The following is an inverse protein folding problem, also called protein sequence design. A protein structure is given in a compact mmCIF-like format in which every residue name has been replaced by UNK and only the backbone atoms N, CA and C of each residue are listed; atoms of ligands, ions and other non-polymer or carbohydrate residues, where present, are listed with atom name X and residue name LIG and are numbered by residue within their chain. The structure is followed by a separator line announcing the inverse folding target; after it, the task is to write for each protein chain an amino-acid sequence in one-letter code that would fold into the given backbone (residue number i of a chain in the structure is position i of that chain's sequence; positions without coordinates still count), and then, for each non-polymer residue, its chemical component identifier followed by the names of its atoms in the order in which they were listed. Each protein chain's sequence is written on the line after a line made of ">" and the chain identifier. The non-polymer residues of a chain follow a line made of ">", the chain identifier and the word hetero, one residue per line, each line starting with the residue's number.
data_IF_603631125371
#
_entry.id   IF_603631125371
#
_cell.length_a   1.000
_cell.length_b   1.000
_cell.length_c   1.000
_cell.angle_alpha   90.00
_cell.angle_beta   90.00
_cell.angle_gamma   90.00
#
_symmetry.space_group_name_H-M   'P 1'
#
loop_
_entity.id
_entity.type
_entity.pdbx_description
1 polymer ?
#
# COMPACT_ATOMS: atom_id res chain seq x y z
N UNK A 1 -4.08 21.87 -10.30
CA UNK A 1 -2.94 21.84 -10.85
C UNK A 1 -1.62 20.68 -11.12
N UNK A 2 -1.07 21.31 -11.44
CA UNK A 2 0.21 20.03 -12.08
C UNK A 2 0.56 19.17 -11.16
N UNK A 3 0.62 19.63 -9.82
CA UNK A 3 0.58 18.21 -8.43
C UNK A 3 -0.17 17.72 -8.42
N UNK A 4 -1.24 18.21 -8.62
CA UNK A 4 -2.77 17.45 -8.09
C UNK A 4 -3.02 16.39 -9.47
N UNK A 5 -2.57 16.77 -10.25
CA UNK A 5 -2.56 15.83 -11.56
C UNK A 5 -1.77 14.98 -11.46
N UNK A 6 -0.45 14.84 -11.22
CA UNK A 6 0.75 14.10 -10.79
C UNK A 6 0.38 13.32 -9.45
N UNK A 7 -0.06 13.69 -8.82
CA UNK A 7 -1.20 13.25 -7.66
C UNK A 7 -1.68 11.95 -8.00
N UNK A 8 -3.03 12.33 -8.62
CA UNK A 8 -4.07 11.46 -9.52
C UNK A 8 -2.92 10.13 -10.21
N UNK A 9 -2.49 10.59 -11.07
CA UNK A 9 -1.18 9.54 -11.81
C UNK A 9 -0.84 8.90 -10.35
N UNK A 10 -0.25 9.51 -9.67
CA UNK A 10 0.23 8.46 -8.39
C UNK A 10 -0.27 7.19 -7.99
N UNK A 11 -1.63 7.50 -7.92
CA UNK A 11 -2.82 6.64 -7.23
C UNK A 11 -3.05 5.75 -8.41
N UNK A 12 -3.38 5.97 -9.84
CA UNK A 12 -3.33 4.58 -10.85
C UNK A 12 -2.12 3.82 -11.11
N UNK A 13 -0.71 4.24 -11.16
CA UNK A 13 0.44 3.56 -10.92
C UNK A 13 0.21 2.55 -9.93
N UNK A 14 -0.04 3.50 -8.56
CA UNK A 14 0.13 2.79 -7.24
C UNK A 14 -1.06 1.28 -7.19
N UNK A 15 -2.15 1.74 -7.74
CA UNK A 15 -3.11 1.12 -8.00
C UNK A 15 -2.56 -0.52 -8.82
N UNK A 16 -1.87 0.01 -10.10
CA UNK A 16 -1.28 -0.91 -11.23
C UNK A 16 -0.52 -1.66 -10.72
N UNK A 17 0.54 -0.91 -9.65
CA UNK A 17 1.53 -1.72 -9.29
C UNK A 17 0.84 -2.58 -8.04
N UNK A 18 0.37 -2.91 -7.07
CA UNK A 18 -0.52 -3.80 -6.33
C UNK A 18 -1.41 -4.93 -7.20
N UNK A 19 -1.82 -4.34 -8.50
CA UNK A 19 -2.79 -5.60 -9.17
C UNK A 19 -1.54 -6.47 -9.76
N UNK A 20 -0.28 -6.36 -9.74
CA UNK A 20 0.59 -7.17 -10.48
C UNK A 20 1.27 -7.73 -9.30
N UNK A 21 1.32 -7.30 -8.05
CA UNK A 21 1.72 -8.77 -7.45
C UNK A 21 0.92 -9.25 -7.35
N UNK A 22 -0.53 -8.81 -6.87
CA UNK A 22 -1.52 -9.70 -7.23
C UNK A 22 -2.26 -11.00 -7.82
N UNK A 23 -1.30 -10.35 -9.48
CA UNK A 23 -1.65 -11.34 -10.41
C UNK A 23 -0.72 -12.25 -10.16
N UNK A 24 0.28 -12.55 -9.40
CA UNK A 24 1.89 -13.24 -9.62
C UNK A 24 1.07 -14.16 -7.97
N UNK A 25 0.71 -13.73 -7.07
CA UNK A 25 0.53 -14.33 -5.61
C UNK A 25 -1.02 -15.58 -5.88
N UNK A 26 -0.84 -16.47 -5.09
CA UNK A 26 -1.70 -17.17 -4.69
C UNK A 26 -3.30 -16.50 -4.58
N UNK A 27 -4.32 -16.94 -4.94
CA UNK A 27 -5.45 -16.54 -5.02
C UNK A 27 -6.20 -17.05 -3.66
N UNK A 28 -5.72 -17.10 -2.87
CA UNK A 28 -6.65 -16.84 -1.44
C UNK A 28 -6.44 -15.55 -1.12
N UNK A 29 -7.70 -15.19 0.04
CA UNK A 29 -8.14 -13.58 0.13
C UNK A 29 -6.45 -13.15 0.84
N UNK A 30 -6.32 -14.05 1.75
CA UNK A 30 -4.84 -14.22 2.29
C UNK A 30 -3.86 -13.52 1.80
N UNK A 31 -3.52 -14.28 0.78
CA UNK A 31 -2.44 -14.16 -0.22
C UNK A 31 -2.80 -13.23 -1.06
N UNK A 32 -3.73 -12.32 -1.18
CA UNK A 32 -4.19 -11.28 -2.17
C UNK A 32 -3.80 -10.21 -1.55
N UNK A 33 -4.37 -9.89 -0.66
CA UNK A 33 -4.72 -8.95 0.62
C UNK A 33 -2.97 -8.87 1.27
N UNK A 34 -1.76 -9.80 1.38
CA UNK A 34 -0.67 -9.84 1.54
C UNK A 34 0.27 -9.25 0.45
N UNK A 35 -0.09 -9.60 -1.00
CA UNK A 35 0.38 -9.26 -2.08
C UNK A 35 0.50 -7.55 -2.16
N UNK A 36 -1.31 -7.37 -2.39
CA UNK A 36 -1.26 -5.80 -2.28
C UNK A 36 -0.98 -5.21 -1.32
N UNK A 37 -0.13 -5.32 0.10
CA UNK A 37 0.44 -4.68 0.68
C UNK A 37 2.12 -4.76 0.10
N UNK A 38 2.28 -5.95 -0.29
CA UNK A 38 3.49 -5.97 -0.60
C UNK A 38 3.69 -5.18 -2.26
N UNK A 39 3.14 -4.66 -2.98
CA UNK A 39 2.88 -4.15 -3.87
C UNK A 39 2.76 -2.36 -3.40
N UNK A 40 1.97 -1.76 -2.40
CA UNK A 40 2.13 -0.36 -1.91
C UNK A 40 3.61 -0.38 -1.25
N UNK A 41 4.11 -1.50 -0.50
CA UNK A 41 5.50 -1.05 -0.09
C UNK A 41 7.04 -0.98 -1.35
N UNK A 42 6.50 -1.91 -2.47
CA UNK A 42 7.18 -1.92 -3.72
C UNK A 42 6.99 -0.42 -4.52
N UNK A 43 5.50 0.31 -4.93
CA UNK A 43 5.51 1.47 -5.40
C UNK A 43 6.38 2.30 -4.30
N UNK A 44 6.14 2.66 -2.83
CA UNK A 44 7.13 3.59 -2.35
C UNK A 44 8.38 3.59 -2.77
N UNK A 45 9.02 1.99 -2.63
CA UNK A 45 10.66 2.44 -2.88
C UNK A 45 10.55 2.44 -4.08
N UNK A 46 10.11 2.23 -5.51
CA UNK A 46 10.19 2.58 -6.76
C UNK A 46 10.23 3.85 -6.73
N UNK A 47 9.31 4.68 -6.05
CA UNK A 47 8.52 5.93 -6.82
C UNK A 47 8.67 7.11 -5.25
N UNK A 48 9.80 7.05 -4.57
CA UNK A 48 9.17 7.34 -2.99
C UNK A 48 9.13 8.94 -2.78
N UNK A 49 9.44 10.03 -4.01
CA UNK A 49 9.12 11.32 -4.41
C UNK A 49 7.66 11.38 -4.74
N UNK A 50 6.88 10.30 -5.62
CA UNK A 50 5.50 10.58 -5.88
C UNK A 50 4.60 10.26 -4.54
N UNK A 51 4.80 8.72 -3.92
CA UNK A 51 4.40 8.65 -2.59
C UNK A 51 4.65 10.03 -1.72
N UNK A 52 5.25 10.51 -1.25
CA UNK A 52 5.38 11.47 -0.95
C UNK A 52 4.02 12.69 -1.27
N UNK A 53 4.01 12.33 -2.63
CA UNK A 53 3.35 14.03 -3.09
C UNK A 53 1.92 13.58 -2.92
N UNK A 54 1.70 12.34 -2.67
CA UNK A 54 0.21 11.43 -2.59
C UNK A 54 -0.19 11.18 -0.68
N UNK A 55 0.61 11.28 -0.37
CA UNK A 55 -0.20 11.03 0.98
C UNK A 55 0.77 12.13 2.01
N UNK A 56 1.48 12.63 1.71
CA UNK A 56 2.23 14.04 2.87
C UNK A 56 2.11 15.13 1.70
N UNK A 57 1.59 15.30 1.41
CA UNK A 57 1.70 17.24 0.39
C UNK A 57 0.38 17.72 0.63
N UNK A 58 0.29 18.65 1.29
CA UNK A 58 -0.49 20.24 1.20
C UNK A 58 -0.38 20.53 -0.15
N UNK A 59 0.06 20.58 -0.89
CA UNK A 59 0.47 21.30 -2.24
C UNK A 59 -0.35 20.68 -3.25
N UNK A 60 -1.36 19.28 -2.69
CA UNK A 60 -2.55 18.38 -3.42
C UNK A 60 -3.69 19.12 -3.12
N UNK A 61 -5.02 19.18 -4.00
CA UNK A 61 -6.08 19.62 -4.15
C UNK A 61 -7.29 18.33 -3.71
N UNK A 62 -7.26 17.64 -2.77
CA UNK A 62 -8.07 16.30 -3.07
C UNK A 62 -9.34 16.97 -3.20
N UNK A 63 -10.02 18.11 -3.17
CA UNK A 63 -11.87 18.46 -3.75
C UNK A 63 -11.18 18.51 -4.98
N UNK A 64 -10.30 17.88 -5.86
CA UNK A 64 -10.03 17.79 -7.40
C UNK A 64 -10.66 16.35 -7.53
N UNK A 65 -11.89 16.47 -8.81
CA UNK A 65 -13.02 15.19 -8.89
C UNK A 65 -11.93 14.11 -9.51
N UNK A 66 -10.61 14.37 -10.04
CA UNK A 66 -9.69 13.48 -10.39
C UNK A 66 -8.61 12.37 -9.65
N UNK A 67 -8.20 13.45 -8.85
CA UNK A 67 -7.34 12.86 -7.82
C UNK A 67 -8.41 12.06 -6.34
N UNK A 68 -9.70 12.56 -6.30
CA UNK A 68 -10.47 12.37 -5.53
C UNK A 68 -10.77 10.62 -6.10
N UNK A 69 -10.90 10.71 -7.19
CA UNK A 69 -11.49 9.27 -7.78
C UNK A 69 -10.40 8.31 -7.77
N UNK A 70 -9.53 8.32 -8.27
CA UNK A 70 -8.44 7.77 -8.16
C UNK A 70 -7.58 7.65 -6.83
N UNK A 71 -7.85 8.23 -5.31
CA UNK A 71 -7.57 7.78 -4.26
C UNK A 71 -8.97 7.52 -3.78
N UNK A 72 -10.05 7.25 -3.87
CA UNK A 72 -11.27 6.12 -3.69
C UNK A 72 -11.22 5.43 -4.02
N UNK A 73 -10.50 4.65 -5.37
CA UNK A 73 -10.41 3.69 -5.95
C UNK A 73 -9.28 2.75 -5.51
N UNK A 74 -8.20 3.75 -4.12
CA UNK A 74 -7.13 2.45 -3.90
C UNK A 74 -7.53 2.46 -2.45
N UNK A 75 -8.47 2.76 -1.86
CA UNK A 75 -9.51 2.67 -0.72
C UNK A 75 -10.61 1.72 -1.05
N UNK A 76 -11.14 1.76 -2.41
CA UNK A 76 -12.36 0.60 -2.02
C UNK A 76 -11.92 -0.84 -2.64
N UNK A 77 -10.38 -0.85 -3.25
CA UNK A 77 -9.54 -1.85 -3.23
C UNK A 77 -8.98 -2.58 -1.77
N UNK A 78 -8.82 -1.57 -0.93
CA UNK A 78 -8.27 -1.85 0.51
C UNK A 78 -9.33 -2.51 1.44
N UNK A 79 -11.12 -1.83 1.11
CA UNK A 79 -11.79 -2.09 1.78
C UNK A 79 -12.64 -3.82 1.16
N UNK A 80 -12.06 -4.06 -0.31
CA UNK A 80 -12.82 -5.09 -0.46
C UNK A 80 -11.84 -6.12 -0.26
N UNK A 81 -10.37 -5.79 -0.17
CA UNK A 81 -9.49 -7.11 0.18
C UNK A 81 -9.68 -7.78 1.61
N UNK A 82 -9.93 -6.35 2.35
CA UNK A 82 -9.73 -6.53 4.23
C UNK A 82 -11.51 -7.65 4.41
N UNK A 83 -12.50 -7.06 3.47
CA UNK A 83 -13.89 -7.57 3.59
C UNK A 83 -13.88 -8.98 2.94
N UNK A 84 -13.26 -9.71 2.03
CA UNK A 84 -12.56 -10.79 1.96
C UNK A 84 -11.81 -11.89 2.36
N UNK A 85 -11.49 -11.34 3.43
CA UNK A 85 -10.54 -11.90 4.43
C UNK A 85 -11.64 -12.00 6.00
N UNK A 86 -12.63 -11.47 5.89
CA UNK A 86 -13.24 -11.75 7.16
C UNK A 86 -13.23 -10.26 8.19
N UNK A 87 -12.69 -9.53 7.75
CA UNK A 87 -12.09 -8.18 8.46
C UNK A 87 -13.38 -7.22 8.78
N UNK A 88 -13.36 -6.69 9.71
CA UNK A 88 -14.47 -5.39 10.55
C UNK A 88 -13.41 -3.68 9.40
N UNK A 89 -14.47 -3.45 8.62
CA UNK A 89 -14.24 -2.29 7.48
C UNK A 89 -13.62 -1.10 8.09
N UNK A 90 -13.94 -0.93 9.82
CA UNK A 90 -13.32 0.33 10.64
C UNK A 90 -12.10 -0.28 11.03
N UNK A 91 -11.49 -1.35 12.32
CA UNK A 91 -10.50 -1.35 12.69
C UNK A 91 -9.65 -2.25 11.61
N UNK A 92 -9.83 -2.97 10.78
CA UNK A 92 -9.03 -3.84 10.01
C UNK A 92 -8.43 -3.23 8.69
N UNK A 93 -9.42 -2.16 8.14
CA UNK A 93 -8.95 -1.27 7.04
C UNK A 93 -7.87 -0.22 7.92
N UNK A 94 -8.10 0.32 8.63
CA UNK A 94 -7.01 1.06 9.70
C UNK A 94 -6.01 0.54 9.91
N UNK A 95 -5.69 -0.65 10.48
CA UNK A 95 -4.67 -1.36 10.83
C UNK A 95 -3.64 -1.84 9.69
N UNK A 96 -4.38 -2.70 9.20
CA UNK A 96 -3.83 -3.24 7.47
C UNK A 96 -2.95 -1.87 6.96
N UNK A 97 -3.71 -0.61 6.75
CA UNK A 97 -3.03 0.66 6.19
C UNK A 97 -2.32 1.14 6.61
N UNK A 98 -2.08 1.30 7.86
CA UNK A 98 -1.58 2.21 9.46
C UNK A 98 -0.14 0.90 9.25
N UNK A 99 -0.17 -0.03 8.97
CA UNK A 99 1.21 -1.14 8.95
C UNK A 99 1.74 -0.58 7.13
N UNK A 100 0.92 -1.48 6.21
CA UNK A 100 1.64 -0.93 4.74
C UNK A 100 2.31 0.57 4.64
N UNK A 101 1.45 1.29 5.09
CA UNK A 101 1.97 2.85 4.71
C UNK A 101 3.24 3.60 5.81
N UNK A 102 3.32 3.18 7.68
CA UNK A 102 3.86 3.11 7.98
C UNK A 102 5.43 2.15 7.82
N UNK A 103 5.46 0.88 7.61
CA UNK A 103 6.65 0.25 6.85
C UNK A 103 7.09 0.66 5.89
N UNK A 104 6.29 1.31 4.88
CA UNK A 104 6.84 2.06 3.24
C UNK A 104 7.52 3.37 4.01
N UNK A 105 6.57 4.03 4.78
CA UNK A 105 7.52 5.45 4.81
C UNK A 105 9.04 4.96 5.70
N UNK A 106 8.88 4.14 6.87
CA UNK A 106 9.96 4.12 7.62
C UNK A 106 10.83 3.26 6.45
N UNK A 107 10.96 2.75 5.73
CA UNK A 107 12.03 2.35 4.72
C UNK A 107 12.07 2.92 3.94
N UNK A 108 11.65 4.30 2.94
CA UNK A 108 11.89 5.30 2.21
C UNK A 108 12.24 6.51 3.05
N UNK A 109 12.39 6.68 4.72
CA UNK A 109 12.66 7.45 5.32
C UNK A 109 14.73 6.79 6.39
N UNK A 110 14.84 5.08 5.42
CA UNK A 110 15.64 4.74 5.54
C UNK A 110 16.00 4.36 7.69
N UNK A 111 14.63 4.53 8.02
CA UNK A 111 14.68 4.38 9.55
C UNK A 111 14.71 2.62 9.77
N UNK A 112 14.45 2.07 9.60
CA UNK A 112 14.94 0.39 9.05
C UNK A 112 16.21 0.05 8.90
N UNK A 113 17.12 0.09 9.65
CA UNK A 113 18.36 -0.16 9.74
C UNK A 113 18.85 -1.84 9.19
N UNK A 114 18.24 -2.16 9.89
CA UNK A 114 18.48 -4.04 9.37
C UNK A 114 18.10 -4.24 8.03
N UNK A 115 17.56 -3.56 7.28
CA UNK A 115 17.03 -4.05 6.17
C UNK A 115 18.38 -3.82 5.16
N UNK A 116 19.13 -3.09 5.06
CA UNK A 116 20.53 -2.39 4.70
C UNK A 116 21.38 -3.66 4.43
N UNK A 117 21.24 -4.59 5.14
CA UNK A 117 22.15 -5.49 5.06
C UNK A 117 21.44 -6.54 4.78
N UNK A 118 19.53 -6.76 4.51
CA UNK A 118 19.05 -7.82 3.91
C UNK A 118 19.56 -8.46 2.55
N UNK A 119 19.59 -9.44 1.86
CA UNK A 119 19.40 -9.60 0.22
C UNK A 119 17.42 -9.49 0.30
N UNK A 120 17.30 -9.53 -0.65
CA UNK A 120 15.86 -9.10 -1.10
C UNK A 120 14.91 -10.21 -0.84
N UNK A 121 15.35 -11.35 -1.04
CA UNK A 121 14.58 -12.93 -0.43
C UNK A 121 14.38 -12.49 1.00
N UNK A 122 15.24 -12.55 1.70
CA UNK A 122 14.98 -11.75 2.94
C UNK A 122 14.42 -11.33 3.69
N UNK A 123 14.81 -9.80 3.05
CA UNK A 123 13.31 -8.94 2.96
C UNK A 123 12.39 -9.01 2.58
N UNK A 124 11.86 -9.65 1.38
CA UNK A 124 10.48 -10.25 1.01
C UNK A 124 9.21 -11.14 2.27
N UNK A 125 10.77 -11.70 2.72
CA UNK A 125 9.74 -13.03 3.52
C UNK A 125 9.99 -11.98 5.10
N UNK A 126 10.67 -10.98 5.07
CA UNK A 126 10.28 -10.02 6.46
C UNK A 126 8.98 -8.98 5.97
N UNK A 127 8.81 -8.38 5.17
CA UNK A 127 7.78 -7.87 4.74
C UNK A 127 6.64 -8.64 4.86
N UNK A 128 6.37 -9.70 3.90
CA UNK A 128 5.45 -10.55 4.27
C UNK A 128 4.83 -11.29 5.60
N UNK A 129 5.90 -11.43 6.42
CA UNK A 129 5.56 -11.83 7.85
C UNK A 129 5.10 -10.35 8.51
N UNK A 130 5.69 -9.00 8.74
CA UNK A 130 4.93 -8.05 9.46
C UNK A 130 4.05 -7.88 8.50
N UNK A 131 3.27 -7.48 7.42
CA UNK A 131 2.08 -7.72 6.80
C UNK A 131 1.35 -8.64 7.17
N UNK A 132 1.20 -9.64 7.45
CA UNK A 132 0.79 -11.18 7.85
C UNK A 132 0.19 -10.80 9.34
N UNK A 133 0.87 -10.12 9.94
CA UNK A 133 0.68 -9.71 11.53
C UNK A 133 -0.82 -8.74 11.79
N UNK A 134 -0.85 -8.27 10.67
CA UNK A 134 -1.83 -6.86 10.60
C UNK A 134 -3.32 -7.14 9.92
N UNK A 135 -3.31 -8.80 9.55
CA UNK A 135 -4.36 -8.80 9.16
C UNK A 135 -5.17 -9.83 10.10
N UNK A 136 -6.81 -9.31 9.88
CA UNK A 136 -7.67 -10.13 10.55
C UNK A 136 -7.50 -11.71 10.70
N UNK A 137 -7.57 -12.31 11.85
CA UNK A 137 -7.78 -13.61 12.21
C UNK A 137 -9.38 -13.88 11.63
N UNK A 138 -9.26 -14.59 10.39
CA UNK A 138 -10.67 -14.86 9.39
C UNK A 138 -11.47 -15.73 10.43
N UNK A 139 -12.74 -15.58 9.92
CA UNK A 139 -14.08 -15.67 11.40
C UNK A 139 -14.00 -17.00 11.26
#
# INVERSE_FOLDING_TARGET
>A
GLLTALAAFGFQEFLATQHAFEARALKTPRDQLIAAGLGYVGFARARPALFRLMFGSERTNYENPVLKAAADDAIVHLMTQVKLVGGNLAQDVTAVWATAHGLAELIIAGRIKVISEMNEDALQVMLTSILARSLPEGR
#
